data_IF_726675374802
#
_entry.id   IF_726675374802
#
_cell.length_a   1.000
_cell.length_b   1.000
_cell.length_c   1.000
_cell.angle_alpha   90.00
_cell.angle_beta   90.00
_cell.angle_gamma   90.00
#
_symmetry.space_group_name_H-M   'P 1'
#
loop_
_entity.id
_entity.type
_entity.pdbx_description
1 polymer ?
#
# COMPACT_ATOMS: atom_id res chain seq x y z
N UNK A 1 10.88 -2.45 -1.10
CA UNK A 1 10.17 -3.71 -2.00
C UNK A 1 9.46 -4.72 -1.10
N UNK A 2 8.46 -4.99 -1.22
CA UNK A 2 7.84 -5.94 -0.26
C UNK A 2 8.42 -7.14 -1.40
N UNK A 3 8.45 -8.24 -1.42
CA UNK A 3 8.16 -9.76 -1.93
C UNK A 3 6.88 -10.18 -2.26
N UNK A 4 6.51 -10.21 -3.60
CA UNK A 4 5.47 -10.81 -3.62
C UNK A 4 5.14 -12.03 -2.81
N UNK A 5 4.35 -12.72 -1.90
CA UNK A 5 4.56 -14.16 -1.46
C UNK A 5 4.05 -15.25 -2.17
N UNK A 6 5.10 -16.46 -2.04
CA UNK A 6 4.45 -17.10 -2.76
C UNK A 6 3.02 -17.77 -2.57
N UNK A 7 2.70 -17.43 -1.94
CA UNK A 7 1.13 -17.66 -1.64
C UNK A 7 0.20 -16.81 -2.45
N UNK A 8 -0.94 -17.68 -2.66
CA UNK A 8 -2.23 -16.58 -3.66
C UNK A 8 -2.00 -14.92 -2.90
N UNK A 9 -1.27 -14.05 -3.32
CA UNK A 9 -2.05 -13.08 -2.97
C UNK A 9 -3.83 -12.39 -2.99
N UNK A 10 -4.24 -12.22 -2.33
CA UNK A 10 -5.31 -11.93 -1.87
C UNK A 10 -5.96 -10.57 -1.24
N UNK A 11 -6.59 -9.88 -2.36
CA UNK A 11 -7.27 -8.61 -2.48
C UNK A 11 -7.94 -7.96 -0.54
N UNK A 12 -8.59 -9.25 -0.43
CA UNK A 12 -8.87 -8.64 1.01
C UNK A 12 -7.75 -8.85 1.71
N UNK A 13 -6.70 -9.85 1.77
CA UNK A 13 -5.30 -9.30 2.37
C UNK A 13 -5.05 -7.31 2.09
N UNK A 14 -4.74 -7.45 1.30
CA UNK A 14 -4.31 -6.30 0.70
C UNK A 14 -4.88 -5.15 1.23
N UNK A 15 -6.14 -5.09 1.23
CA UNK A 15 -7.08 -4.32 2.04
C UNK A 15 -7.34 -3.98 3.46
N UNK A 16 -6.80 -5.27 4.28
CA UNK A 16 -6.54 -5.15 5.53
C UNK A 16 -5.06 -4.39 5.71
N UNK A 17 -4.12 -4.74 5.38
CA UNK A 17 -2.68 -3.51 5.26
C UNK A 17 -3.03 -2.60 4.69
N UNK A 18 -3.70 -2.17 3.70
CA UNK A 18 -4.18 -0.67 3.72
C UNK A 18 -4.79 -0.19 4.56
N UNK A 19 -5.49 -0.66 5.35
CA UNK A 19 -6.71 -0.23 6.86
C UNK A 19 -6.01 0.05 7.30
N UNK A 20 -4.68 -1.17 8.08
CA UNK A 20 -3.82 -0.74 8.79
C UNK A 20 -2.79 0.28 8.77
N UNK A 21 -2.53 0.72 7.58
CA UNK A 21 -1.43 1.87 6.95
C UNK A 21 -1.90 3.01 7.81
N UNK A 22 -3.49 3.00 6.97
CA UNK A 22 -4.35 4.25 7.76
C UNK A 22 -4.20 4.53 9.04
N UNK A 23 -4.63 3.07 9.93
CA UNK A 23 -4.60 3.31 10.98
C UNK A 23 -3.24 3.75 11.90
N UNK A 24 -2.16 3.20 11.59
CA UNK A 24 -0.85 3.31 11.82
C UNK A 24 -0.18 4.87 11.69
N UNK A 25 -0.77 5.99 10.87
CA UNK A 25 -0.96 7.32 10.22
C UNK A 25 -1.39 7.82 11.35
N UNK A 26 -2.84 7.74 11.69
CA UNK A 26 -3.67 8.22 12.61
C UNK A 26 -2.72 8.06 14.00
N UNK A 27 -2.37 6.74 14.35
CA UNK A 27 -1.65 6.61 15.04
C UNK A 27 -0.04 7.22 15.86
N UNK A 28 -0.04 8.10 14.33
CA UNK A 28 1.21 8.44 14.68
C UNK A 28 2.59 8.27 14.51
N UNK A 29 2.82 6.74 14.10
CA UNK A 29 3.32 5.99 14.05
C UNK A 29 4.69 6.56 12.27
N UNK A 30 5.93 6.86 12.82
CA UNK A 30 6.95 7.29 11.82
C UNK A 30 7.36 6.10 10.55
N UNK A 31 6.75 4.99 10.97
CA UNK A 31 7.75 3.89 10.05
C UNK A 31 6.69 4.53 8.52
N UNK A 32 5.48 4.66 8.75
CA UNK A 32 4.82 4.86 7.15
C UNK A 32 5.31 6.20 6.56
N UNK A 33 6.41 6.90 7.39
CA UNK A 33 6.76 8.45 6.61
C UNK A 33 8.00 7.95 5.75
N UNK A 34 8.60 7.01 5.94
CA UNK A 34 9.41 6.59 5.47
C UNK A 34 9.10 6.29 3.58
N UNK A 35 8.02 5.05 4.14
CA UNK A 35 7.79 5.10 2.65
C UNK A 35 6.79 6.06 1.61
N UNK A 36 6.10 6.83 3.05
CA UNK A 36 5.28 7.97 1.70
C UNK A 36 6.49 9.09 0.83
N UNK A 37 7.72 9.02 1.84
CA UNK A 37 8.83 10.11 1.27
C UNK A 37 9.37 9.50 0.11
N UNK A 38 9.47 8.00 0.03
CA UNK A 38 10.16 7.06 -0.89
C UNK A 38 9.02 7.07 -2.09
N UNK A 39 7.70 7.06 -2.46
CA UNK A 39 6.47 7.00 -3.09
C UNK A 39 5.77 8.05 -3.23
N UNK A 40 5.44 9.04 -2.54
CA UNK A 40 5.37 10.23 -3.20
C UNK A 40 5.98 11.40 -2.67
N UNK A 41 6.35 11.81 -4.11
CA UNK A 41 7.14 12.78 -4.51
C UNK A 41 6.58 14.06 -3.57
N UNK A 42 5.49 14.26 -2.95
CA UNK A 42 4.74 15.57 -2.70
C UNK A 42 5.11 15.68 -1.38
N UNK A 43 6.10 14.44 -1.17
CA UNK A 43 6.03 14.31 0.72
C UNK A 43 7.81 14.05 0.68
N UNK A 44 8.46 13.63 -0.28
CA UNK A 44 9.82 13.86 -0.28
C UNK A 44 10.80 14.63 0.25
N UNK A 45 10.81 15.79 0.64
CA UNK A 45 10.97 16.91 1.48
C UNK A 45 10.13 17.40 2.61
N UNK A 46 9.17 16.56 3.28
CA UNK A 46 8.38 17.30 4.23
C UNK A 46 9.53 16.11 5.55
N UNK A 47 8.91 16.63 6.40
CA UNK A 47 8.90 16.31 7.76
C UNK A 47 8.45 14.98 8.02
N UNK A 48 8.60 14.58 9.17
CA UNK A 48 7.49 13.04 9.63
C UNK A 48 5.83 14.30 10.28
N UNK A 49 6.60 14.87 10.99
CA UNK A 49 5.20 15.91 11.21
C UNK A 49 4.43 16.19 10.50
N UNK A 50 5.12 16.98 9.10
CA UNK A 50 4.16 17.30 8.36
C UNK A 50 3.39 16.35 7.30
N UNK A 51 4.56 15.39 7.47
CA UNK A 51 3.81 14.08 6.70
C UNK A 51 2.00 13.25 7.98
N UNK A 52 2.31 13.23 8.99
CA UNK A 52 1.75 12.90 9.71
C UNK A 52 0.75 13.86 10.13
N UNK A 53 0.93 15.33 9.82
CA UNK A 53 -0.56 16.40 9.96
C UNK A 53 -1.11 16.41 8.46
N UNK A 54 -0.81 15.71 7.45
CA UNK A 54 -1.43 16.18 5.96
C UNK A 54 -2.57 14.73 6.09
N UNK A 55 -3.52 15.39 6.09
CA UNK A 55 -4.79 14.25 5.79
C UNK A 55 -4.51 12.70 4.94
N UNK A 56 -4.62 11.59 5.52
CA UNK A 56 -4.17 10.68 4.73
C UNK A 56 -5.61 9.66 4.76
N UNK A 57 -5.41 9.27 3.68
CA UNK A 57 -7.17 8.81 3.40
C UNK A 57 -6.58 7.33 2.49
N UNK A 58 -7.97 6.33 3.18
CA UNK A 58 -8.04 5.09 2.18
C UNK A 58 -7.25 5.25 1.13
N UNK A 59 -7.91 6.15 0.37
CA UNK A 59 -7.16 5.47 -1.19
C UNK A 59 -5.06 5.83 -1.47
N UNK A 60 -4.98 6.85 -0.52
CA UNK A 60 -3.12 6.51 -0.17
C UNK A 60 -2.91 5.68 0.29
N UNK A 61 -2.93 5.31 1.17
CA UNK A 61 -3.28 3.77 1.61
C UNK A 61 -2.99 2.68 1.30
N UNK A 62 -4.27 2.46 0.19
CA UNK A 62 -4.26 1.62 -0.96
C UNK A 62 -2.98 1.96 -2.08
N UNK A 63 -2.74 2.87 -2.28
CA UNK A 63 -1.52 3.61 -3.36
C UNK A 63 -0.30 2.85 -2.86
N UNK A 64 -0.16 3.70 -1.65
CA UNK A 64 1.20 3.00 -0.92
C UNK A 64 1.56 1.71 -1.06
N UNK A 65 0.46 0.45 -0.33
CA UNK A 65 0.24 -0.47 -0.33
C UNK A 65 0.87 -0.95 -1.67
N UNK A 66 0.03 -0.75 -2.97
CA UNK A 66 0.50 -0.94 -4.18
C UNK A 66 1.51 -1.03 -4.68
N UNK A 67 2.45 0.28 -4.16
CA UNK A 67 4.20 0.76 -4.46
C UNK A 67 4.56 -0.23 -4.13
N UNK A 68 4.67 -0.46 -2.72
CA UNK A 68 5.76 -1.31 -1.82
C UNK A 68 5.44 -2.94 -2.71
N UNK A 69 4.05 -3.30 -3.41
CA UNK A 69 4.21 -4.64 -4.65
C UNK A 69 4.71 -4.30 -6.06
N UNK A 70 5.65 -2.85 -5.56
CA UNK A 70 6.01 -2.32 -7.55
C UNK A 70 4.40 -2.15 -8.49
N UNK A 71 3.66 -2.05 -8.05
CA UNK A 71 2.36 -1.72 -8.99
C UNK A 71 1.79 -0.02 -8.74
N UNK A 72 1.84 0.30 -10.15
CA UNK A 72 1.80 2.23 -9.90
C UNK A 72 0.04 2.39 -9.43
N UNK A 73 -0.76 1.66 -8.86
CA UNK A 73 -1.80 1.91 -8.49
C UNK A 73 -2.49 0.25 -8.39
N UNK A 74 -3.31 0.90 -7.27
CA UNK A 74 -4.17 -0.35 -6.66
C UNK A 74 -5.08 -0.77 -7.45
N UNK A 75 -5.68 -0.31 -8.67
CA UNK A 75 -6.59 -1.08 -9.35
C UNK A 75 -5.58 -1.75 -10.40
N UNK A 76 -4.10 -1.74 -10.82
CA UNK A 76 -3.16 -2.89 -11.05
C UNK A 76 -3.20 -3.97 -10.37
N UNK A 77 -2.08 -3.47 -9.15
CA UNK A 77 -2.76 -4.71 -8.25
C UNK A 77 -3.87 -5.19 -8.09
N UNK A 78 -5.16 -4.98 -7.56
CA UNK A 78 -6.46 -5.22 -7.70
C UNK A 78 -6.37 -6.76 -9.29
N UNK A 79 -6.32 -6.40 -10.20
CA UNK A 79 -6.73 -6.87 -11.55
C UNK A 79 -6.07 -8.04 -11.50
N UNK A 80 -4.14 -8.01 -11.47
CA UNK A 80 -3.03 -9.13 -11.16
C UNK A 80 -3.75 -9.96 -10.04
N UNK A 81 -3.87 -9.83 -8.74
CA UNK A 81 -4.36 -10.47 -7.89
C UNK A 81 -5.93 -11.34 -8.45
N UNK A 82 -6.93 -10.76 -9.00
CA UNK A 82 -7.89 -11.46 -9.74
C UNK A 82 -7.96 -12.28 -10.74
N UNK A 83 -6.29 -11.69 -11.47
CA UNK A 83 -6.17 -12.72 -12.38
C UNK A 83 -5.67 -14.04 -11.93
N UNK A 84 -4.14 -13.24 -11.24
CA UNK A 84 -4.00 -14.64 -10.02
C UNK A 84 -4.42 -15.84 -9.95
N UNK A 85 -5.57 -15.40 -9.02
CA UNK A 85 -6.41 -15.62 -8.34
C UNK A 85 -7.46 -16.91 -9.31
N UNK A 86 -7.25 -16.44 -10.69
CA UNK A 86 -8.47 -17.25 -11.57
C UNK A 86 -7.43 -18.64 -11.94
N UNK A 87 -5.75 -17.94 -11.94
CA UNK A 87 -4.82 -19.02 -13.14
C UNK A 87 -4.90 -20.19 -11.61
N UNK A 88 -4.30 -20.02 -10.59
CA UNK A 88 -3.89 -20.73 -9.51
C UNK A 88 -5.26 -21.55 -9.05
N UNK A 89 -6.35 -21.50 -9.66
CA UNK A 89 -7.42 -22.41 -9.68
C UNK A 89 -8.32 -23.18 -10.58
N UNK A 90 -7.07 -23.70 -11.55
CA UNK A 90 -7.73 -24.76 -12.53
C UNK A 90 -6.96 -25.87 -12.33
N UNK A 91 -7.69 -26.99 -11.75
CA UNK A 91 -7.46 -28.57 -11.70
C UNK A 91 -7.40 -28.77 -13.48
#
# INVERSE_FOLDING_TARGET
MKSLPRSPLNIEHLKREATALKRQHGEGDTAICADQRYFEFSFANRSDAEILAAPFALNDAKRITALQYGFSSWQKLKTYVENSSRVAQKP
#
